data_IF_171525754455
#
_entry.id   IF_171525754455
#
_cell.length_a   1.000
_cell.length_b   1.000
_cell.length_c   1.000
_cell.angle_alpha   90.00
_cell.angle_beta   90.00
_cell.angle_gamma   90.00
#
_symmetry.space_group_name_H-M   'P 1'
#
loop_
_entity.id
_entity.type
_entity.pdbx_description
1 polymer ?
#
# COMPACT_ATOMS: atom_id res chain seq x y z
N UNK A 1 19.37 -15.11 -14.06
CA UNK A 1 18.58 -15.10 -13.21
C UNK A 1 18.80 -13.78 -12.23
N UNK A 2 17.32 -13.16 -12.07
CA UNK A 2 17.08 -11.67 -11.36
C UNK A 2 17.02 -11.94 -9.74
N UNK A 3 17.18 -11.14 -8.76
CA UNK A 3 16.61 -11.38 -7.49
C UNK A 3 15.08 -11.51 -7.94
N UNK A 4 14.39 -12.50 -6.99
CA UNK A 4 13.00 -12.75 -6.59
C UNK A 4 12.07 -11.32 -5.77
N UNK A 5 11.31 -11.76 -6.06
CA UNK A 5 10.20 -10.63 -5.19
C UNK A 5 9.43 -12.04 -4.30
N UNK A 6 9.75 -12.95 -4.26
CA UNK A 6 8.80 -14.44 -3.10
C UNK A 6 10.01 -14.31 -2.42
N UNK A 7 9.82 -14.13 -1.19
CA UNK A 7 10.75 -14.23 0.01
C UNK A 7 10.74 -15.90 0.34
N UNK A 8 10.30 -16.62 -0.24
CA UNK A 8 10.10 -17.91 -0.08
C UNK A 8 11.72 -18.61 -1.26
N UNK A 9 11.91 -17.48 -2.28
CA UNK A 9 12.85 -18.24 -3.53
C UNK A 9 14.09 -18.29 -2.73
N UNK A 10 15.04 -19.02 -3.50
CA UNK A 10 16.35 -18.92 -3.25
C UNK A 10 17.00 -17.85 -3.84
N UNK A 11 16.24 -17.39 -4.51
CA UNK A 11 16.97 -16.00 -5.47
C UNK A 11 16.58 -14.71 -4.74
N UNK A 12 15.94 -14.84 -3.32
CA UNK A 12 15.21 -13.69 -2.54
C UNK A 12 16.61 -12.53 -2.52
N UNK A 13 16.41 -11.48 -2.20
CA UNK A 13 17.31 -10.47 -2.21
C UNK A 13 18.23 -10.22 -0.57
N UNK A 14 17.88 -11.22 0.22
CA UNK A 14 18.50 -11.45 1.34
C UNK A 14 18.36 -13.15 1.91
N UNK A 15 19.33 -13.59 2.19
CA UNK A 15 19.34 -14.63 3.29
C UNK A 15 18.82 -15.19 4.22
N UNK A 16 17.83 -16.34 3.75
CA UNK A 16 16.89 -17.24 4.39
C UNK A 16 17.60 -18.23 5.26
N UNK A 17 17.51 -18.47 6.61
CA UNK A 17 18.29 -19.46 6.97
C UNK A 17 18.68 -21.18 6.49
N UNK A 18 19.59 -21.84 6.18
CA UNK A 18 19.33 -22.97 5.40
C UNK A 18 18.68 -24.35 5.99
N UNK A 19 18.07 -25.27 5.13
CA UNK A 19 17.42 -26.23 5.67
C UNK A 19 18.06 -26.99 5.02
N UNK A 20 18.44 -28.36 6.07
CA UNK A 20 19.01 -29.35 5.07
C UNK A 20 17.70 -30.39 4.17
N UNK A 21 16.62 -30.07 4.45
CA UNK A 21 15.05 -30.13 3.32
C UNK A 21 15.23 -29.53 1.96
N UNK A 22 16.21 -28.86 2.32
CA UNK A 22 15.54 -27.97 0.65
C UNK A 22 15.29 -28.23 -0.62
N UNK A 23 13.69 -27.86 -1.18
CA UNK A 23 13.48 -27.91 -1.97
C UNK A 23 13.38 -26.50 -3.08
N UNK A 24 14.20 -27.15 -4.17
CA UNK A 24 14.35 -25.46 -5.02
C UNK A 24 12.75 -25.02 -5.47
N UNK A 25 12.03 -24.10 -4.78
CA UNK A 25 11.22 -23.03 -4.97
C UNK A 25 10.60 -23.22 -6.37
N UNK A 26 9.46 -23.17 -6.72
CA UNK A 26 8.63 -22.69 -7.82
C UNK A 26 9.10 -21.76 -8.86
N UNK A 27 9.26 -20.31 -8.20
CA UNK A 27 9.55 -19.04 -9.00
C UNK A 27 11.33 -19.30 -9.50
N UNK A 28 11.89 -20.15 -8.96
CA UNK A 28 13.29 -20.69 -9.46
C UNK A 28 13.56 -21.42 -10.19
N UNK A 29 12.58 -22.20 -10.12
CA UNK A 29 12.66 -23.42 -11.08
C UNK A 29 12.16 -23.36 -12.29
N UNK A 30 10.90 -21.92 -12.58
CA UNK A 30 10.34 -21.48 -13.47
C UNK A 30 11.41 -20.70 -14.37
N UNK A 31 12.28 -19.78 -13.57
CA UNK A 31 13.16 -18.95 -13.78
C UNK A 31 14.16 -19.58 -14.55
N UNK A 32 15.01 -20.78 -13.95
CA UNK A 32 16.06 -20.76 -14.38
C UNK A 32 15.90 -22.41 -16.23
N UNK A 33 14.42 -22.84 -15.43
CA UNK A 33 13.55 -23.26 -17.08
C UNK A 33 13.41 -22.61 -18.38
N UNK A 34 12.99 -21.20 -17.82
CA UNK A 34 12.79 -20.19 -18.57
C UNK A 34 13.88 -20.10 -19.83
N UNK A 35 15.26 -20.30 -18.87
CA UNK A 35 16.27 -19.71 -19.60
C UNK A 35 16.68 -21.04 -19.94
N UNK A 36 16.88 -21.97 -19.77
CA UNK A 36 17.79 -23.47 -20.03
C UNK A 36 16.84 -24.64 -20.84
N UNK A 37 15.49 -24.10 -20.63
CA UNK A 37 14.82 -25.53 -20.68
C UNK A 37 14.16 -26.37 -19.57
N UNK A 38 13.39 -27.21 -19.76
CA UNK A 38 12.95 -28.23 -18.52
C UNK A 38 14.47 -29.52 -18.86
N UNK A 39 14.44 -30.22 -17.51
CA UNK A 39 15.92 -31.08 -17.35
C UNK A 39 15.34 -32.14 -18.57
N UNK A 40 14.48 -32.34 -18.87
CA UNK A 40 14.26 -33.56 -19.91
C UNK A 40 14.62 -32.92 -21.38
N UNK A 41 15.20 -31.97 -22.24
CA UNK A 41 15.90 -31.39 -23.05
C UNK A 41 17.18 -31.54 -22.59
N UNK A 42 17.65 -32.53 -23.91
CA UNK A 42 19.06 -32.31 -23.02
C UNK A 42 19.57 -31.42 -23.79
N UNK A 43 20.94 -31.03 -22.76
CA UNK A 43 21.27 -29.43 -22.82
C UNK A 43 21.93 -29.15 -24.18
N UNK A 44 21.58 -28.28 -24.74
CA UNK A 44 22.07 -27.14 -25.65
C UNK A 44 23.31 -26.50 -25.08
N UNK A 45 24.50 -27.67 -25.51
CA UNK A 45 26.13 -26.85 -25.27
C UNK A 45 26.00 -25.47 -25.14
N UNK A 46 26.57 -24.76 -24.60
CA UNK A 46 26.44 -23.35 -25.31
C UNK A 46 27.49 -23.73 -26.12
N UNK A 47 27.25 -22.20 -27.05
CA UNK A 47 28.41 -22.19 -28.18
C UNK A 47 29.49 -21.78 -27.40
N UNK A 48 30.67 -22.45 -27.91
CA UNK A 48 32.18 -22.34 -27.48
C UNK A 48 32.49 -20.72 -27.21
N UNK A 49 33.00 -20.69 -25.49
CA UNK A 49 33.29 -19.61 -25.68
C UNK A 49 34.83 -19.86 -26.47
N UNK A 50 34.91 -18.51 -26.95
CA UNK A 50 36.68 -17.92 -27.59
C UNK A 50 37.62 -18.11 -26.25
N UNK A 51 38.45 -18.67 -26.59
CA UNK A 51 39.84 -18.88 -25.32
C UNK A 51 39.73 -17.07 -24.74
N UNK A 52 39.72 -17.25 -23.40
CA UNK A 52 40.40 -15.16 -23.36
C UNK A 52 41.41 -14.83 -24.05
N UNK A 53 41.52 -13.78 -25.00
CA UNK A 53 42.56 -13.07 -25.33
C UNK A 53 43.68 -12.78 -24.52
N UNK A 54 44.59 -12.94 -24.90
CA UNK A 54 46.02 -12.38 -23.79
C UNK A 54 46.25 -11.48 -24.51
N UNK A 55 46.05 -10.54 -24.21
CA UNK A 55 46.46 -9.06 -24.91
C UNK A 55 46.95 -8.55 -23.46
N UNK A 56 48.28 -8.31 -23.50
CA UNK A 56 49.29 -7.74 -22.47
C UNK A 56 48.21 -6.33 -21.94
N UNK A 57 48.22 -6.10 -20.60
CA UNK A 57 48.25 -5.11 -20.26
C UNK A 57 48.42 -3.81 -20.81
N UNK A 58 47.51 -2.83 -21.52
CA UNK A 58 47.80 -1.53 -22.43
C UNK A 58 48.41 -0.68 -21.04
N UNK A 59 49.62 -0.13 -20.68
CA UNK A 59 49.75 0.57 -19.87
C UNK A 59 49.14 1.88 -20.76
N UNK A 60 48.06 2.61 -20.60
CA UNK A 60 47.36 4.03 -20.87
C UNK A 60 48.51 4.83 -20.49
N UNK A 61 48.84 5.62 -21.14
CA UNK A 61 49.29 7.23 -20.56
C UNK A 61 48.46 8.43 -20.00
N UNK A 62 49.32 8.29 -18.67
CA UNK A 62 48.38 9.22 -17.97
C UNK A 62 47.69 10.59 -18.52
N UNK A 63 46.52 10.39 -18.35
CA UNK A 63 45.51 11.22 -18.76
C UNK A 63 45.79 12.79 -18.61
N UNK A 64 46.04 13.58 -19.10
CA UNK A 64 46.56 14.85 -18.87
C UNK A 64 45.37 16.05 -18.26
N UNK A 65 44.42 15.53 -17.85
CA UNK A 65 43.01 16.27 -17.47
C UNK A 65 42.33 15.81 -15.99
N UNK A 66 42.37 16.87 -15.08
CA UNK A 66 41.36 15.93 -13.89
C UNK A 66 39.98 15.48 -14.42
N UNK A 67 39.76 14.61 -13.49
CA UNK A 67 38.05 14.39 -13.45
C UNK A 67 37.01 15.50 -13.82
N UNK A 68 35.99 15.51 -14.88
CA UNK A 68 35.15 16.88 -14.86
C UNK A 68 34.44 16.19 -13.13
N UNK A 69 33.68 17.60 -12.74
CA UNK A 69 32.85 17.07 -11.97
C UNK A 69 31.82 16.19 -12.31
N UNK A 70 31.18 15.06 -11.58
CA UNK A 70 30.07 14.64 -12.23
C UNK A 70 28.84 15.35 -11.71
N UNK A 71 28.72 16.31 -12.80
CA UNK A 71 26.95 16.66 -12.66
C UNK A 71 26.14 15.22 -12.89
N UNK A 72 25.42 14.28 -11.95
CA UNK A 72 23.89 13.72 -12.44
C UNK A 72 23.24 14.28 -13.71
N UNK A 73 23.17 13.50 -14.96
CA UNK A 73 22.32 13.30 -15.57
C UNK A 73 21.28 13.57 -15.73
N UNK A 74 19.90 14.06 -15.67
CA UNK A 74 18.59 13.59 -15.08
C UNK A 74 17.96 12.59 -16.11
N UNK A 75 17.79 11.61 -15.62
CA UNK A 75 17.37 10.50 -16.39
C UNK A 75 16.23 10.92 -17.19
N UNK A 76 15.61 10.75 -18.15
CA UNK A 76 14.70 11.41 -19.28
C UNK A 76 12.97 11.09 -18.27
N UNK A 77 12.24 11.89 -18.24
CA UNK A 77 11.05 11.30 -17.57
C UNK A 77 10.45 9.85 -18.54
N UNK A 78 10.54 8.62 -17.69
CA UNK A 78 9.93 7.82 -17.93
C UNK A 78 7.99 7.88 -18.78
N UNK A 79 8.16 7.73 -20.00
CA UNK A 79 6.48 8.24 -20.16
C UNK A 79 5.99 6.97 -20.32
N UNK A 80 6.36 5.79 -20.25
CA UNK A 80 5.52 4.59 -19.45
C UNK A 80 5.03 4.53 -18.62
N UNK A 81 3.29 4.26 -18.31
CA UNK A 81 2.68 3.94 -17.10
C UNK A 81 3.39 2.96 -16.95
N UNK A 82 3.63 3.39 -15.02
CA UNK A 82 4.08 2.06 -14.37
C UNK A 82 2.94 0.98 -14.69
N UNK A 83 3.92 -0.40 -15.10
CA UNK A 83 3.37 -1.55 -15.44
C UNK A 83 2.48 -1.86 -14.31
N UNK A 84 0.96 -2.44 -14.44
CA UNK A 84 0.25 -2.59 -13.24
C UNK A 84 1.21 -3.96 -12.64
N UNK A 85 1.59 -3.65 -11.29
CA UNK A 85 2.36 -4.35 -10.30
C UNK A 85 1.20 -5.93 -10.47
N UNK A 86 2.00 -6.82 -11.00
CA UNK A 86 1.62 -8.07 -11.40
C UNK A 86 2.27 -9.20 -9.86
N UNK A 87 2.48 -8.30 -8.99
CA UNK A 87 2.58 -8.76 -7.64
C UNK A 87 1.39 -9.58 -7.54
N UNK A 88 1.34 -11.27 -7.33
CA UNK A 88 0.21 -12.39 -6.38
C UNK A 88 -0.06 -11.27 -5.26
N UNK A 89 -1.28 -10.74 -5.35
CA UNK A 89 -2.06 -10.35 -4.02
C UNK A 89 -1.94 -11.41 -3.01
N UNK A 90 -1.42 -11.13 -1.37
CA UNK A 90 -1.31 -12.11 -0.61
C UNK A 90 -2.25 -12.90 -0.55
N UNK A 91 -2.48 -13.95 -0.31
CA UNK A 91 -3.84 -14.81 -0.11
C UNK A 91 -4.44 -14.42 1.07
N UNK A 92 -5.08 -12.95 1.40
CA UNK A 92 -5.16 -13.34 2.57
C UNK A 92 -6.64 -14.12 2.86
N UNK A 93 -6.54 -15.29 3.04
CA UNK A 93 -7.61 -16.29 2.45
C UNK A 93 -8.46 -15.76 3.06
N UNK A 94 -10.21 -16.15 2.47
CA UNK A 94 -11.46 -16.39 2.77
C UNK A 94 -12.10 -17.42 2.91
N UNK A 95 -12.75 -18.22 3.54
CA UNK A 95 -14.25 -19.00 3.82
C UNK A 95 -15.09 -17.91 3.79
N UNK A 96 -15.31 -16.43 4.07
CA UNK A 96 -16.56 -15.42 4.40
C UNK A 96 -16.30 -14.08 4.75
N UNK A 97 -16.06 -12.98 3.42
CA UNK A 97 -15.94 -11.68 3.55
C UNK A 97 -15.65 -11.19 2.40
N UNK A 98 -15.43 -10.14 2.62
CA UNK A 98 -14.97 -9.11 0.47
C UNK A 98 -13.43 -9.14 0.44
N UNK A 99 -12.88 -9.48 -0.98
CA UNK A 99 -11.47 -9.66 -0.91
C UNK A 99 -10.40 -8.18 -1.05
N UNK A 100 -9.76 -7.78 -0.53
CA UNK A 100 -8.94 -6.85 -0.54
C UNK A 100 -8.24 -7.01 -1.66
N UNK A 101 -8.02 -7.83 -2.55
CA UNK A 101 -7.07 -8.30 -3.96
C UNK A 101 -7.51 -8.36 -4.97
N UNK A 102 -9.24 -7.75 -4.74
CA UNK A 102 -10.55 -7.47 -5.82
C UNK A 102 -10.10 -6.16 -5.93
N UNK A 103 -9.59 -5.24 -5.18
CA UNK A 103 -9.59 -4.27 -4.57
C UNK A 103 -11.03 -3.41 -5.06
N UNK A 104 -11.23 -2.04 -5.26
CA UNK A 104 -12.53 -1.24 -4.89
C UNK A 104 -13.12 -1.09 -3.52
N UNK A 105 -12.29 -0.51 -2.80
CA UNK A 105 -12.17 -0.38 -1.39
C UNK A 105 -12.96 0.88 -1.47
N UNK A 106 -14.34 0.69 -0.40
CA UNK A 106 -15.30 1.50 -0.08
C UNK A 106 -14.58 2.97 0.45
N UNK A 107 -13.80 3.12 1.14
CA UNK A 107 -12.98 3.89 2.03
C UNK A 107 -11.53 3.71 2.52
N UNK A 108 -11.12 5.08 2.73
CA UNK A 108 -9.18 4.30 3.15
C UNK A 108 -8.76 6.04 3.84
N UNK A 109 -8.41 5.73 5.22
CA UNK A 109 -7.68 6.59 5.61
C UNK A 109 -6.31 6.17 6.41
N UNK A 110 -5.16 6.82 6.73
CA UNK A 110 -4.12 6.99 7.36
C UNK A 110 -4.83 7.27 8.96
N UNK A 111 -4.23 6.40 9.90
CA UNK A 111 -3.96 6.14 11.26
C UNK A 111 -2.80 5.94 11.96
N UNK A 112 -2.46 7.01 12.48
CA UNK A 112 -1.40 7.21 12.51
C UNK A 112 0.09 6.80 11.14
N UNK A 113 0.28 5.60 11.43
CA UNK A 113 1.32 5.25 10.09
C UNK A 113 0.61 3.91 9.96
N UNK A 114 -0.42 3.94 10.19
CA UNK A 114 -1.22 2.62 9.30
C UNK A 114 -2.36 3.29 8.35
N UNK A 115 -2.52 2.31 7.16
CA UNK A 115 -3.49 2.66 6.05
C UNK A 115 -4.52 1.45 6.77
N UNK A 116 -5.95 1.92 6.70
CA UNK A 116 -7.14 1.65 7.32
C UNK A 116 -7.44 1.27 6.18
N UNK A 117 -8.37 0.09 5.10
CA UNK A 117 -9.16 0.33 4.46
C UNK A 117 -10.77 -0.43 5.02
N UNK A 118 -11.52 -0.13 4.37
CA UNK A 118 -12.88 -0.48 4.46
C UNK A 118 -13.44 -1.08 3.31
N UNK A 119 -14.64 -2.17 3.29
CA UNK A 119 -15.11 -2.25 2.41
C UNK A 119 -16.78 -3.30 3.07
N UNK A 120 -17.84 -2.72 2.91
CA UNK A 120 -19.03 -3.48 3.76
C UNK A 120 -18.68 -3.07 5.19
N UNK A 121 -18.87 -4.46 5.68
CA UNK A 121 -18.98 -4.38 7.15
C UNK A 121 -16.98 -4.54 7.84
N UNK A 122 -16.03 -4.98 6.64
CA UNK A 122 -14.87 -5.74 7.15
C UNK A 122 -13.77 -4.13 6.85
N UNK A 123 -12.76 -4.39 8.00
CA UNK A 123 -11.58 -3.63 7.89
C UNK A 123 -10.47 -3.80 7.81
N UNK A 124 -9.46 -3.74 7.12
CA UNK A 124 -8.39 -4.20 6.42
C UNK A 124 -7.61 -3.51 7.31
N UNK A 125 -6.63 -3.81 8.12
CA UNK A 125 -5.93 -2.94 8.95
C UNK A 125 -4.06 -3.35 8.81
N UNK A 126 -3.74 -2.44 7.83
CA UNK A 126 -2.58 -3.01 6.83
C UNK A 126 -0.99 -1.82 7.88
N UNK A 127 -0.56 -2.63 8.33
CA UNK A 127 0.90 -1.57 9.27
C UNK A 127 1.79 -2.17 8.84
N UNK A 128 2.82 -1.11 8.64
CA UNK A 128 4.16 -1.28 8.23
C UNK A 128 4.70 -2.16 9.35
N UNK A 129 5.36 -3.19 8.92
CA UNK A 129 6.40 -3.23 9.74
C UNK A 129 8.14 -3.27 9.58
N UNK A 130 9.16 -3.30 10.91
CA UNK A 130 10.03 -2.42 10.92
C UNK A 130 11.32 -2.94 9.46
N UNK A 131 10.58 -4.53 8.86
CA UNK A 131 11.42 -4.84 7.77
C UNK A 131 10.33 -4.75 6.69
N UNK A 132 11.07 -4.78 5.42
CA UNK A 132 9.99 -4.67 4.36
C UNK A 132 9.23 -5.42 4.13
N UNK A 133 8.63 -4.96 4.63
CA UNK A 133 6.53 -5.53 4.58
C UNK A 133 5.36 -5.04 4.96
N UNK A 134 4.78 -5.40 5.26
CA UNK A 134 3.25 -5.24 5.97
C UNK A 134 2.77 -6.57 6.30
N UNK A 135 2.00 -6.41 8.12
CA UNK A 135 0.90 -6.83 8.69
C UNK A 135 0.17 -6.73 7.77
N UNK A 136 -1.42 -7.41 8.12
CA UNK A 136 -2.66 -7.25 7.17
C UNK A 136 -3.77 -8.13 8.09
N UNK A 137 -4.80 -7.26 9.15
CA UNK A 137 -5.68 -7.93 9.70
C UNK A 137 -7.17 -7.69 9.28
N UNK A 138 -7.74 -8.61 9.01
CA UNK A 138 -8.88 -8.47 9.12
C UNK A 138 -10.19 -8.77 9.92
N UNK A 139 -10.70 -7.31 10.30
CA UNK A 139 -11.67 -7.27 11.09
C UNK A 139 -12.89 -6.61 10.80
N UNK A 140 -14.13 -7.20 11.95
CA UNK A 140 -15.11 -6.70 11.87
C UNK A 140 -15.31 -4.98 12.49
N UNK A 141 -15.94 -4.45 11.41
CA UNK A 141 -15.63 -2.99 11.87
C UNK A 141 -16.75 -2.73 13.01
N UNK A 142 -17.37 -3.57 13.55
CA UNK A 142 -18.13 -2.94 14.83
C UNK A 142 -17.41 -3.42 16.22
N UNK A 143 -16.15 -3.82 16.57
CA UNK A 143 -14.96 -4.69 17.55
C UNK A 143 -14.50 -2.62 17.35
N UNK A 144 -13.98 -1.85 16.36
CA UNK A 144 -13.07 -0.71 16.48
C UNK A 144 -14.44 0.49 16.60
N UNK A 145 -15.62 0.45 16.01
CA UNK A 145 -16.23 1.59 15.88
C UNK A 145 -17.82 1.42 16.24
N UNK A 146 -18.01 0.89 17.92
CA UNK A 146 -19.14 0.15 18.28
C UNK A 146 -20.54 1.51 18.24
N UNK A 147 -20.38 2.88 17.80
CA UNK A 147 -21.50 3.78 17.56
C UNK A 147 -22.33 3.55 16.31
N UNK A 148 -21.50 2.57 15.14
CA UNK A 148 -22.25 2.49 13.59
C UNK A 148 -23.84 1.61 14.37
N UNK A 149 -24.49 2.22 13.59
CA UNK A 149 -25.86 1.64 14.17
C UNK A 149 -26.38 0.21 13.00
N UNK A 150 -26.34 -1.01 13.60
CA UNK A 150 -26.60 -2.32 12.99
C UNK A 150 -26.90 -2.08 11.50
N UNK A 151 -27.87 -1.33 11.14
CA UNK A 151 -28.41 -1.50 9.56
C UNK A 151 -27.43 -0.51 8.57
N UNK A 152 -26.02 -0.12 9.21
CA UNK A 152 -25.32 0.54 8.25
C UNK A 152 -24.81 -0.25 6.87
N UNK A 153 -24.21 -0.08 5.89
CA UNK A 153 -23.94 -1.30 4.62
C UNK A 153 -22.78 -1.26 4.44
N UNK A 154 -21.96 0.26 4.38
CA UNK A 154 -20.70 0.75 4.52
C UNK A 154 -20.19 2.36 4.76
N UNK A 155 -18.79 2.07 4.37
CA UNK A 155 -18.06 3.63 5.06
C UNK A 155 -18.13 4.18 3.39
N UNK A 156 -18.50 5.34 3.50
CA UNK A 156 -18.08 6.24 1.79
C UNK A 156 -17.25 7.08 1.92
N UNK A 157 -16.52 7.59 3.63
CA UNK A 157 -15.12 8.38 3.42
C UNK A 157 -15.05 7.96 4.90
N UNK A 158 -13.68 8.19 5.67
CA UNK A 158 -13.23 8.57 6.69
C UNK A 158 -11.81 9.17 6.40
N UNK A 159 -11.49 9.89 7.86
CA UNK A 159 -10.36 10.37 8.55
C UNK A 159 -9.53 10.41 9.91
N UNK A 160 -8.58 10.33 9.72
CA UNK A 160 -7.80 11.04 11.33
C UNK A 160 -7.68 12.30 11.00
N UNK A 161 -8.14 13.31 12.39
CA UNK A 161 -7.31 14.04 12.88
C UNK A 161 -6.52 13.84 13.51
N UNK A 162 -4.92 14.16 13.49
CA UNK A 162 -4.06 13.99 14.14
C UNK A 162 -4.18 14.88 15.45
N UNK A 163 -5.17 16.19 15.25
CA UNK A 163 -4.36 17.49 16.42
C UNK A 163 -4.89 16.69 17.96
N UNK A 164 -5.87 16.22 17.69
CA UNK A 164 -6.88 15.73 18.31
C UNK A 164 -7.72 14.25 18.59
N UNK A 165 -6.56 13.51 17.71
CA UNK A 165 -6.56 11.84 18.13
C UNK A 165 -8.38 11.82 17.20
N UNK A 166 -9.03 12.60 16.44
CA UNK A 166 -10.33 12.00 16.31
C UNK A 166 -10.71 11.38 14.97
N UNK A 167 -11.10 10.49 14.88
CA UNK A 167 -11.97 9.71 13.63
C UNK A 167 -13.13 9.82 13.16
N UNK A 168 -13.23 10.53 12.21
CA UNK A 168 -14.70 10.63 11.84
C UNK A 168 -14.85 9.44 10.37
N UNK A 169 -15.91 9.16 10.20
CA UNK A 169 -17.02 8.05 9.40
C UNK A 169 -17.89 8.54 8.65
N UNK A 170 -17.78 8.59 7.08
CA UNK A 170 -18.94 9.06 6.77
C UNK A 170 -20.21 7.85 6.04
N UNK A 171 -21.03 7.96 5.95
CA UNK A 171 -22.06 6.56 5.81
C UNK A 171 -23.42 7.78 5.15
N UNK A 172 -23.60 7.50 3.86
CA UNK A 172 -24.96 8.40 3.78
C UNK A 172 -25.20 9.83 3.82
N UNK A 173 -25.86 10.30 4.72
CA UNK A 173 -26.06 11.27 5.14
C UNK A 173 -25.65 11.25 6.50
N UNK A 174 -25.38 11.02 7.32
CA UNK A 174 -24.53 10.82 8.25
C UNK A 174 -23.11 10.98 8.63
N UNK A 175 -22.23 11.36 9.52
CA UNK A 175 -20.82 11.08 10.09
C UNK A 175 -20.86 10.53 11.25
N UNK A 176 -20.05 9.95 11.53
CA UNK A 176 -19.95 9.20 12.89
C UNK A 176 -18.33 9.32 13.46
N UNK A 177 -18.48 10.51 14.81
CA UNK A 177 -17.14 10.87 15.50
C UNK A 177 -16.73 10.49 16.83
N UNK A 178 -15.10 9.55 16.54
CA UNK A 178 -14.99 9.16 18.00
C UNK A 178 -13.70 9.70 17.71
N UNK A 179 -12.74 9.46 19.18
CA UNK A 179 -11.40 9.66 20.01
C UNK A 179 -10.61 8.68 19.84
N UNK A 180 -9.93 8.42 18.89
CA UNK A 180 -9.16 6.48 18.44
C UNK A 180 -10.49 5.54 17.99
N UNK A 181 -9.66 4.45 18.43
CA UNK A 181 -10.70 3.35 18.22
C UNK A 181 -11.21 2.56 19.42
N UNK A 182 -12.53 1.91 19.42
CA UNK A 182 -13.26 1.71 20.48
C UNK A 182 -13.92 2.28 21.72
N UNK A 183 -14.14 4.21 21.25
CA UNK A 183 -14.41 5.19 22.19
C UNK A 183 -15.78 5.30 21.86
N UNK A 184 -16.48 5.60 22.77
CA UNK A 184 -17.74 6.58 22.78
C UNK A 184 -17.81 7.45 21.34
N UNK A 185 -18.61 7.23 20.15
CA UNK A 185 -18.91 8.07 19.18
C UNK A 185 -19.99 8.94 19.42
N UNK A 186 -20.18 10.13 19.03
CA UNK A 186 -21.62 10.97 18.63
C UNK A 186 -21.89 11.00 17.05
N UNK A 187 -22.90 11.14 16.59
CA UNK A 187 -23.42 11.18 15.21
C UNK A 187 -23.93 12.30 14.90
N UNK A 188 -23.82 13.17 13.70
CA UNK A 188 -24.25 14.64 13.63
C UNK A 188 -24.84 14.08 12.10
N UNK A 189 -26.03 14.75 11.28
CA UNK A 189 -26.39 14.80 10.16
C UNK A 189 -25.08 15.99 9.18
N UNK A 190 -25.01 15.52 7.79
CA UNK A 190 -24.49 16.31 6.75
C UNK A 190 -24.91 17.28 7.21
N UNK A 191 -25.83 17.88 7.08
CA UNK A 191 -26.64 19.27 7.36
C UNK A 191 -26.53 19.98 8.28
N UNK A 192 -26.02 19.53 9.79
CA UNK A 192 -25.85 20.05 10.55
C UNK A 192 -23.85 20.45 10.94
N UNK A 193 -23.70 20.07 9.55
CA UNK A 193 -22.26 20.58 9.70
C UNK A 193 -22.15 21.68 7.80
N UNK A 194 -23.62 22.09 7.65
CA UNK A 194 -23.65 22.42 6.64
C UNK A 194 -23.10 22.14 5.32
N UNK A 195 -23.57 20.85 5.03
CA UNK A 195 -22.84 19.94 3.86
C UNK A 195 -24.37 19.51 3.09
N UNK A 196 -24.79 19.59 2.01
CA UNK A 196 -25.82 19.67 1.56
C UNK A 196 -25.56 18.69 -0.26
N UNK A 197 -25.37 17.54 0.37
CA UNK A 197 -24.99 16.94 -0.47
C UNK A 197 -25.49 15.10 0.44
N UNK A 198 -25.99 14.28 -0.49
CA UNK A 198 -26.58 12.99 -0.17
C UNK A 198 -25.25 11.89 0.24
N UNK A 199 -24.33 12.28 -0.16
CA UNK A 199 -23.06 11.28 0.55
C UNK A 199 -22.02 11.73 0.15
N UNK A 200 -20.68 11.53 0.97
CA UNK A 200 -19.41 12.31 0.59
C UNK A 200 -18.74 11.11 0.41
N UNK A 201 -17.46 11.52 -0.96
CA UNK A 201 -16.48 10.81 -1.55
C UNK A 201 -15.76 9.90 -1.08
N UNK A 202 -14.80 11.14 -0.54
CA UNK A 202 -13.51 11.15 -0.20
C UNK A 202 -13.90 12.26 1.02
N UNK A 203 -12.79 11.83 2.04
CA UNK A 203 -12.21 13.11 3.43
C UNK A 203 -11.17 13.15 3.97
N UNK A 204 -10.17 14.18 3.90
CA UNK A 204 -9.03 13.60 4.58
C UNK A 204 -8.57 14.92 5.33
N UNK A 205 -7.26 14.61 6.06
CA UNK A 205 -6.63 16.03 7.21
C UNK A 205 -5.81 16.47 6.05
N UNK A 206 -5.20 18.14 5.75
CA UNK A 206 -3.86 18.18 4.58
C UNK A 206 -2.68 18.41 5.22
N UNK A 207 -2.05 17.73 5.25
CA UNK A 207 -0.96 17.77 6.04
C UNK A 207 0.40 19.10 6.19
N UNK A 208 -0.19 20.24 5.18
CA UNK A 208 0.56 21.42 4.99
C UNK A 208 -0.34 22.65 6.13
N UNK A 209 -1.66 22.25 6.48
CA UNK A 209 -2.24 23.37 6.75
C UNK A 209 -3.23 22.55 8.24
N UNK A 210 -3.21 21.68 8.43
CA UNK A 210 -4.27 21.12 8.95
C UNK A 210 -5.72 20.86 8.88
N UNK A 211 -6.22 21.41 7.39
CA UNK A 211 -7.32 21.56 7.59
C UNK A 211 -7.82 20.10 6.86
N UNK A 212 -9.43 19.96 7.44
CA UNK A 212 -10.04 19.25 6.97
C UNK A 212 -10.93 19.01 5.40
N UNK A 213 -10.63 18.36 4.19
CA UNK A 213 -11.20 18.78 3.20
C UNK A 213 -12.51 17.14 2.97
N UNK A 214 -13.41 17.98 2.67
CA UNK A 214 -14.31 16.59 2.34
C UNK A 214 -14.85 16.75 0.90
N UNK A 215 -15.11 15.61 0.24
CA UNK A 215 -15.26 16.12 -1.33
C UNK A 215 -16.58 15.25 -1.22
N UNK A 216 -17.49 15.56 -2.17
CA UNK A 216 -18.66 15.02 -2.78
C UNK A 216 -19.20 15.37 -4.40
N UNK A 217 -19.61 14.68 -4.99
CA UNK A 217 -20.07 15.21 -6.11
C UNK A 217 -18.82 15.80 -7.02
N UNK A 218 -19.34 17.51 -7.03
CA UNK A 218 -18.26 18.44 -7.78
C UNK A 218 -18.20 19.26 -6.89
N UNK A 219 -18.12 19.29 -5.84
CA UNK A 219 -17.86 20.21 -4.48
C UNK A 219 -16.91 19.69 -3.34
N UNK A 220 -16.73 20.78 -2.77
CA UNK A 220 -15.70 20.26 -1.21
C UNK A 220 -15.86 21.32 -0.44
N UNK A 221 -15.94 21.05 0.95
CA UNK A 221 -15.68 21.76 1.82
C UNK A 221 -14.64 21.70 2.58
N UNK A 222 -13.81 22.40 2.98
CA UNK A 222 -12.83 22.83 3.85
C UNK A 222 -13.50 23.15 5.65
N UNK A 223 -12.61 22.38 6.64
CA UNK A 223 -13.05 23.37 7.92
C UNK A 223 -12.12 22.59 8.47
N UNK A 224 -12.05 24.06 9.68
CA UNK A 224 -11.32 24.20 10.29
C UNK A 224 -10.89 22.96 11.53
N UNK A 225 -12.78 22.99 12.01
CA UNK A 225 -12.84 21.18 12.97
C UNK A 225 -14.45 20.65 12.78
N UNK A 226 -14.58 19.51 13.07
CA UNK A 226 -15.89 19.06 13.20
C UNK A 226 -16.33 19.40 14.26
N UNK A 227 -17.84 20.01 14.18
CA UNK A 227 -18.32 20.74 15.69
C UNK A 227 -18.28 18.83 16.60
N UNK A 228 -17.39 18.69 17.46
CA UNK A 228 -17.72 18.79 18.69
C UNK A 228 -18.55 19.59 19.75
N UNK A 229 -20.14 19.48 19.70
CA UNK A 229 -20.95 20.15 20.38
C UNK A 229 -20.57 20.84 21.68
N UNK A 230 -20.23 22.57 21.33
CA UNK A 230 -19.85 22.94 22.98
C UNK A 230 -20.64 22.52 24.25
N UNK A 231 -19.70 22.28 25.23
CA UNK A 231 -19.74 21.98 26.61
C UNK A 231 -20.78 23.25 26.98
N UNK A 232 -22.43 23.27 26.83
CA UNK A 232 -22.88 24.39 27.24
C UNK A 232 -22.67 24.50 29.15
N UNK A 233 -21.73 25.52 29.45
CA UNK A 233 -21.74 25.72 30.82
C UNK A 233 -22.91 26.72 31.27
#
# INVERSE_FOLDING_TARGET
IRHSDDNTALMAPFYQNFDEGFTLPEDDRIAIQTLYGPADVQPILPPRTDPPRTDPPRIDPPRPNPPRPYTPRPSPPTTHPPRPYQGKCPNIDKPNGPDMCEGNVDAAFQYSDTLIFFKETKVWWVRPITTRGYTIENIDIYYLFRSLPKTFTSIDAAYENPADNTIALFSKDKVYIQEGFNSRGQSYSLEELGIHVSSIEAAMVWGHNGRIYIFGHNQYWRLTHVNKKPVVD
#
